data_IF_203544322839
#
_entry.id   IF_203544322839
#
_cell.length_a   1.000
_cell.length_b   1.000
_cell.length_c   1.000
_cell.angle_alpha   90.00
_cell.angle_beta   90.00
_cell.angle_gamma   90.00
#
_symmetry.space_group_name_H-M   'P 1'
#
loop_
_entity.id
_entity.type
_entity.pdbx_description
1 polymer ?
#
# COMPACT_ATOMS: atom_id res chain seq x y z
N UNK A 1 34.69 10.26 -20.23
CA UNK A 1 35.79 10.51 -19.40
C UNK A 1 35.10 9.85 -17.74
N UNK A 2 34.29 10.70 -17.86
CA UNK A 2 33.48 10.55 -16.12
C UNK A 2 33.49 9.13 -16.07
N UNK A 3 32.57 8.35 -16.81
CA UNK A 3 31.94 6.96 -16.48
C UNK A 3 33.76 6.11 -16.08
N UNK A 4 35.05 6.38 -17.32
CA UNK A 4 36.43 5.77 -16.72
C UNK A 4 36.59 5.61 -15.68
N UNK A 5 36.41 6.72 -14.57
CA UNK A 5 37.18 7.26 -12.99
C UNK A 5 36.56 6.77 -12.10
N UNK A 6 35.03 5.90 -12.50
CA UNK A 6 34.10 5.30 -11.47
C UNK A 6 34.14 4.21 -11.54
N UNK A 7 34.81 3.33 -12.36
CA UNK A 7 35.23 1.90 -12.07
C UNK A 7 35.24 1.01 -10.62
N UNK A 8 34.02 0.95 -10.36
CA UNK A 8 33.91 0.95 -8.98
C UNK A 8 34.68 -0.76 -9.00
N UNK A 9 34.31 -1.47 -9.36
CA UNK A 9 34.28 -2.99 -9.14
C UNK A 9 34.18 -4.15 -10.61
N UNK A 10 34.48 -4.63 -10.99
CA UNK A 10 33.51 -5.54 -11.82
C UNK A 10 32.65 -6.39 -10.87
N UNK A 11 31.50 -6.20 -11.11
CA UNK A 11 30.52 -7.09 -9.71
C UNK A 11 30.16 -8.36 -10.44
N UNK A 12 30.51 -9.51 -10.53
CA UNK A 12 29.71 -10.43 -11.36
C UNK A 12 28.39 -10.93 -10.29
N UNK A 13 27.38 -10.31 -10.87
CA UNK A 13 26.06 -10.68 -10.07
C UNK A 13 25.09 -12.10 -10.80
N UNK A 14 26.40 -13.06 -11.14
CA UNK A 14 25.80 -14.72 -11.61
C UNK A 14 25.02 -14.73 -12.69
N UNK A 15 24.58 -15.72 -13.37
CA UNK A 15 24.54 -16.13 -14.65
C UNK A 15 23.30 -15.12 -14.47
N UNK A 16 23.05 -15.07 -16.01
CA UNK A 16 22.18 -14.16 -16.83
C UNK A 16 20.64 -14.89 -16.96
N UNK A 17 19.79 -14.84 -16.54
CA UNK A 17 18.31 -15.55 -16.50
C UNK A 17 18.25 -15.71 -18.19
N UNK A 18 17.64 -16.42 -19.13
CA UNK A 18 17.38 -16.44 -20.39
C UNK A 18 15.76 -16.51 -20.33
N UNK A 19 15.16 -15.42 -19.88
CA UNK A 19 13.84 -15.72 -20.15
C UNK A 19 12.98 -15.23 -21.24
N UNK A 20 11.69 -16.28 -21.78
CA UNK A 20 10.78 -15.77 -22.72
C UNK A 20 9.31 -16.03 -22.34
N UNK A 21 8.77 -15.33 -22.33
CA UNK A 21 7.20 -15.38 -21.87
C UNK A 21 6.29 -14.21 -21.57
N UNK A 22 4.90 -14.58 -21.50
CA UNK A 22 3.81 -13.67 -21.16
C UNK A 22 2.82 -13.55 -20.24
N UNK A 23 2.64 -12.38 -19.41
CA UNK A 23 2.38 -12.69 -18.14
C UNK A 23 1.06 -11.65 -18.21
N UNK A 24 -0.46 -12.21 -17.60
CA UNK A 24 -1.33 -11.33 -17.83
C UNK A 24 -1.52 -11.54 -16.33
N UNK A 25 -2.26 -10.31 -15.70
CA UNK A 25 -2.99 -10.51 -14.18
C UNK A 25 -4.67 -11.08 -14.21
N UNK A 26 -4.28 -12.61 -13.71
CA UNK A 26 -5.75 -12.72 -13.73
C UNK A 26 -7.10 -11.91 -12.90
N UNK A 27 -7.98 -11.38 -13.49
CA UNK A 27 -8.70 -10.82 -13.11
C UNK A 27 -10.25 -11.23 -13.62
N UNK A 28 -11.34 -11.35 -12.71
CA UNK A 28 -12.85 -11.79 -12.99
C UNK A 28 -12.90 -10.40 -13.90
N UNK A 29 -13.07 -9.25 -13.11
CA UNK A 29 -13.67 -8.19 -13.56
C UNK A 29 -12.41 -6.98 -14.02
N UNK A 30 -12.76 -6.83 -15.16
CA UNK A 30 -11.38 -5.34 -15.48
C UNK A 30 -12.27 -4.48 -15.12
N UNK A 31 -11.18 -3.84 -14.09
CA UNK A 31 -11.90 -2.13 -13.43
C UNK A 31 -12.16 -1.51 -14.08
N UNK A 32 -11.16 -1.32 -15.77
CA UNK A 32 -10.89 -0.27 -16.74
C UNK A 32 -13.07 -0.13 -17.53
N UNK A 33 -12.94 -1.61 -17.76
CA UNK A 33 -14.71 -1.47 -18.11
C UNK A 33 -16.13 -1.28 -16.83
N UNK A 34 -15.34 -1.42 -15.74
CA UNK A 34 -16.27 -0.77 -14.40
C UNK A 34 -16.64 0.67 -14.83
N UNK A 35 -18.08 1.13 -14.57
CA UNK A 35 -18.66 2.55 -15.15
C UNK A 35 -17.81 3.56 -13.92
N UNK A 36 -17.77 4.68 -13.90
CA UNK A 36 -17.27 5.75 -13.22
C UNK A 36 -18.17 6.08 -12.10
N UNK A 37 -19.54 5.90 -12.33
CA UNK A 37 -20.55 5.87 -11.80
C UNK A 37 -21.20 5.15 -10.37
N UNK A 38 -20.52 3.70 -10.82
CA UNK A 38 -20.38 2.60 -9.73
C UNK A 38 -19.55 3.06 -8.93
N UNK A 39 -18.20 3.30 -9.12
CA UNK A 39 -17.14 3.26 -8.43
C UNK A 39 -17.60 4.54 -7.46
N UNK A 40 -17.59 5.86 -7.72
CA UNK A 40 -18.66 7.02 -6.71
C UNK A 40 -19.54 6.70 -6.25
N UNK A 41 -20.57 5.90 -6.91
CA UNK A 41 -21.49 5.61 -5.66
C UNK A 41 -21.56 4.82 -4.68
N UNK A 42 -20.19 3.73 -5.08
CA UNK A 42 -20.02 2.53 -3.74
C UNK A 42 -19.10 3.87 -2.65
N UNK A 43 -18.45 4.94 -3.04
CA UNK A 43 -17.76 5.50 -1.96
C UNK A 43 -18.65 6.66 -1.90
N UNK A 44 -19.61 7.01 -2.52
CA UNK A 44 -21.14 8.28 -2.10
C UNK A 44 -21.33 7.30 -1.03
N UNK A 45 -21.42 5.82 -0.85
CA UNK A 45 -22.53 4.97 0.30
C UNK A 45 -21.72 5.08 1.74
N UNK A 46 -20.41 4.50 1.10
CA UNK A 46 -19.30 5.09 2.60
C UNK A 46 -19.44 6.08 3.08
N UNK A 47 -19.11 6.93 2.35
CA UNK A 47 -18.98 8.59 3.32
C UNK A 47 -20.40 8.55 3.52
N UNK A 48 -21.47 8.80 3.53
CA UNK A 48 -22.86 8.71 3.91
C UNK A 48 -23.01 7.61 5.10
N UNK A 49 -22.34 6.42 5.21
CA UNK A 49 -22.72 5.80 6.11
C UNK A 49 -21.68 6.37 7.78
N UNK A 50 -20.44 6.92 7.15
CA UNK A 50 -19.59 7.42 8.39
C UNK A 50 -20.28 9.20 8.67
N UNK A 51 -20.88 9.43 7.89
CA UNK A 51 -21.30 11.44 8.38
C UNK A 51 -22.22 10.86 9.62
N UNK A 52 -23.45 9.90 9.69
CA UNK A 52 -24.39 9.48 10.59
C UNK A 52 -23.60 9.21 11.60
N UNK A 53 -22.43 9.19 11.91
CA UNK A 53 -22.11 8.97 13.50
C UNK A 53 -21.58 10.19 13.73
N UNK A 54 -22.74 10.92 14.84
CA UNK A 54 -21.73 11.80 15.82
C UNK A 54 -20.95 11.91 16.65
N UNK A 55 -20.45 13.19 15.68
CA UNK A 55 -18.26 13.05 16.08
C UNK A 55 -17.46 13.06 15.24
N UNK A 56 -17.64 12.51 13.86
CA UNK A 56 -16.86 12.80 12.66
C UNK A 56 -16.75 13.69 12.57
N UNK A 57 -15.85 14.67 11.95
CA UNK A 57 -15.87 15.68 11.25
C UNK A 57 -15.40 15.80 9.62
N UNK A 58 -14.51 14.19 9.44
CA UNK A 58 -13.81 14.92 8.12
C UNK A 58 -14.18 13.02 7.54
N UNK A 59 -14.38 12.73 6.52
CA UNK A 59 -14.60 11.23 6.05
C UNK A 59 -13.51 11.21 4.69
N UNK A 60 -13.11 10.11 4.46
CA UNK A 60 -12.39 9.99 3.11
C UNK A 60 -12.72 8.55 2.45
N UNK A 61 -13.32 8.83 1.22
CA UNK A 61 -12.80 7.28 0.48
C UNK A 61 -12.12 7.48 -1.00
N UNK A 62 -11.68 6.46 -1.10
CA UNK A 62 -10.40 6.81 -2.60
C UNK A 62 -10.95 4.86 -2.85
N UNK A 63 -10.17 4.93 -4.30
CA UNK A 63 -9.89 3.62 -4.82
C UNK A 63 -8.73 4.12 -6.06
N UNK A 64 -8.12 3.44 -6.68
CA UNK A 64 -7.28 3.38 -7.40
C UNK A 64 -6.92 2.43 -8.35
N UNK A 65 -6.85 2.32 -9.32
CA UNK A 65 -6.41 1.29 -10.62
C UNK A 65 -5.92 1.58 -11.03
N UNK A 66 -4.45 0.77 -11.14
CA UNK A 66 -3.43 0.63 -12.37
C UNK A 66 -3.44 0.02 -13.55
N UNK A 67 -2.79 -0.23 -15.06
CA UNK A 67 -2.59 -0.92 -15.57
C UNK A 67 -1.33 -0.43 -16.35
N UNK A 68 -0.68 -1.60 -15.76
CA UNK A 68 0.94 -1.53 -16.36
C UNK A 68 1.28 -1.99 -17.54
N UNK A 69 1.41 -2.10 -18.99
CA UNK A 69 2.01 -2.82 -20.16
C UNK A 69 3.57 -2.57 -19.95
N UNK A 70 4.37 -3.68 -19.60
CA UNK A 70 5.75 -3.83 -19.43
C UNK A 70 5.71 -5.16 -21.02
N UNK A 71 7.50 -4.37 -21.45
CA UNK A 71 7.91 -5.51 -22.21
C UNK A 71 9.57 -4.92 -22.01
N UNK A 72 10.05 -6.17 -21.73
CA UNK A 72 11.52 -6.50 -21.72
C UNK A 72 11.97 -7.06 -22.56
N UNK A 73 13.29 -6.75 -23.43
CA UNK A 73 13.86 -7.35 -24.52
C UNK A 73 16.12 -6.90 -23.53
N UNK A 74 16.16 -7.95 -24.01
CA UNK A 74 17.56 -8.31 -24.08
C UNK A 74 18.29 -9.21 -25.02
N UNK A 75 19.86 -8.47 -25.03
CA UNK A 75 20.71 -9.11 -25.94
C UNK A 75 21.08 -10.35 -25.42
N UNK A 76 20.42 -10.75 -24.36
CA UNK A 76 20.76 -11.98 -23.73
C UNK A 76 19.76 -13.02 -24.16
N UNK A 77 18.78 -13.40 -24.89
CA UNK A 77 17.53 -13.43 -25.13
C UNK A 77 16.53 -13.18 -24.52
N UNK A 78 16.67 -12.93 -23.56
CA UNK A 78 15.37 -12.39 -22.88
C UNK A 78 14.21 -11.88 -23.87
N UNK A 79 13.18 -11.72 -23.63
CA UNK A 79 11.84 -11.32 -24.08
C UNK A 79 10.57 -11.73 -23.06
N UNK A 80 10.30 -10.39 -22.11
CA UNK A 80 8.84 -10.67 -21.76
C UNK A 80 7.92 -9.69 -21.80
N UNK A 81 7.04 -10.09 -22.00
CA UNK A 81 5.60 -9.18 -21.68
C UNK A 81 4.62 -9.49 -20.54
N UNK A 82 4.50 -8.16 -20.09
CA UNK A 82 3.55 -8.16 -19.35
C UNK A 82 2.70 -7.32 -18.85
N UNK A 83 1.35 -7.87 -18.66
CA UNK A 83 0.10 -6.73 -18.18
C UNK A 83 -0.09 -7.13 -16.94
N UNK A 84 0.10 -5.94 -16.08
CA UNK A 84 -0.47 -5.51 -15.23
C UNK A 84 -1.38 -5.18 -14.50
N UNK A 85 -2.40 -5.78 -13.68
CA UNK A 85 -3.73 -4.39 -13.42
C UNK A 85 -3.62 -4.87 -12.07
N UNK A 86 -3.54 -3.72 -11.19
CA UNK A 86 -3.60 -3.16 -9.67
C UNK A 86 -5.41 -2.72 -9.63
N UNK A 87 -5.80 -3.20 -8.39
CA UNK A 87 -6.72 -2.23 -8.14
C UNK A 87 -7.02 -1.91 -6.45
N UNK A 88 -7.04 -0.94 -5.79
CA UNK A 88 -7.03 -0.25 -4.35
C UNK A 88 -8.31 0.16 -3.79
N UNK A 89 -8.67 0.15 -3.11
CA UNK A 89 -9.82 0.73 -2.09
C UNK A 89 -9.49 0.96 -0.64
N UNK A 90 -9.89 2.35 0.14
CA UNK A 90 -9.85 2.13 1.24
C UNK A 90 -11.04 3.28 1.79
N UNK A 91 -11.47 3.45 3.08
CA UNK A 91 -11.61 4.54 3.40
C UNK A 91 -11.36 4.66 4.61
N UNK A 92 -12.25 6.22 5.24
CA UNK A 92 -11.22 7.09 6.49
C UNK A 92 -12.02 7.52 7.52
N UNK A 93 -12.39 7.56 8.88
CA UNK A 93 -12.92 8.51 9.52
C UNK A 93 -12.53 9.30 10.29
N UNK A 94 -12.62 10.59 10.81
CA UNK A 94 -11.67 11.61 11.22
C UNK A 94 -12.79 12.46 12.64
N UNK A 95 -12.56 11.99 13.80
CA UNK A 95 -13.42 11.94 15.13
C UNK A 95 -12.48 13.58 15.49
N UNK A 96 -12.73 14.25 16.03
CA UNK A 96 -12.51 15.91 16.41
C UNK A 96 -13.01 15.80 17.58
N UNK A 97 -13.09 16.05 19.06
CA UNK A 97 -13.06 16.58 20.40
C UNK A 97 -12.93 18.10 20.09
N UNK A 98 -14.29 19.03 20.20
CA UNK A 98 -14.10 20.15 20.37
C UNK A 98 -13.17 21.39 21.12
N UNK A 99 -13.60 20.30 22.51
CA UNK A 99 -12.97 20.38 23.74
C UNK A 99 -11.95 20.75 23.90
N UNK A 100 -11.39 19.82 24.01
CA UNK A 100 -9.61 19.29 24.04
C UNK A 100 -8.69 19.74 22.85
N UNK A 101 -9.13 19.87 21.85
CA UNK A 101 -8.47 19.63 20.17
C UNK A 101 -7.95 18.18 19.81
N UNK A 102 -8.58 17.64 20.24
CA UNK A 102 -7.49 15.94 20.36
C UNK A 102 -8.81 15.54 18.92
N UNK A 103 -7.80 14.36 18.14
CA UNK A 103 -8.15 14.12 17.14
C UNK A 103 -7.68 13.25 16.72
N UNK A 104 -8.86 12.17 16.77
CA UNK A 104 -8.63 10.48 16.22
C UNK A 104 -8.96 10.00 14.58
N UNK A 105 -7.94 9.51 14.21
CA UNK A 105 -8.60 8.56 12.81
C UNK A 105 -8.66 7.21 12.77
N UNK A 106 -9.55 6.86 12.44
CA UNK A 106 -9.54 5.08 12.41
C UNK A 106 -9.75 4.81 10.63
N UNK A 107 -8.99 4.19 9.93
CA UNK A 107 -9.12 3.64 8.54
C UNK A 107 -9.77 1.91 8.36
N UNK A 108 -9.86 1.65 7.19
CA UNK A 108 -10.17 0.59 6.52
C UNK A 108 -9.94 0.34 5.31
N UNK A 109 -8.83 -0.69 4.69
CA UNK A 109 -8.79 -1.98 5.32
C UNK A 109 -7.46 -1.55 6.44
N UNK A 110 -6.86 -1.06 6.17
CA UNK A 110 -5.65 -0.74 7.10
C UNK A 110 -5.51 0.51 7.28
N UNK A 111 -4.37 0.56 8.67
CA UNK A 111 -4.28 1.82 9.26
C UNK A 111 -4.14 2.77 8.18
N UNK A 112 -3.29 2.35 6.71
CA UNK A 112 -3.00 3.27 5.86
C UNK A 112 -3.70 4.06 5.07
N UNK A 113 -5.26 3.38 5.01
CA UNK A 113 -5.91 3.94 4.33
C UNK A 113 -6.57 3.01 3.06
N UNK A 114 -5.57 2.16 2.07
CA UNK A 114 -5.80 1.99 1.02
C UNK A 114 -5.00 0.22 1.02
N UNK A 115 -5.91 -0.22 0.91
CA UNK A 115 -4.64 -1.51 0.24
C UNK A 115 -4.96 -1.64 -1.61
N UNK A 116 -3.73 -2.40 -2.03
CA UNK A 116 -3.49 -1.97 -3.36
C UNK A 116 -3.09 -3.62 -3.47
N UNK A 117 -3.66 -4.82 -4.24
CA UNK A 117 -3.29 -6.23 -4.79
C UNK A 117 -3.66 -5.97 -6.35
N UNK A 118 -2.68 -6.73 -6.69
CA UNK A 118 -2.31 -7.67 -8.43
C UNK A 118 -3.88 -8.25 -8.67
N UNK A 119 -4.91 -7.70 -8.35
CA UNK A 119 -6.45 -8.48 -8.65
C UNK A 119 -7.46 -7.25 -9.77
N UNK A 120 -8.49 -7.58 -10.40
CA UNK A 120 -9.42 -6.79 -10.73
C UNK A 120 -10.21 -6.46 -9.72
N UNK A 121 -11.46 -5.62 -10.33
CA UNK A 121 -12.75 -4.98 -9.72
C UNK A 121 -13.61 -5.83 -8.23
N UNK A 122 -13.35 -7.36 -8.64
CA UNK A 122 -13.52 -8.21 -7.70
C UNK A 122 -13.10 -7.95 -6.30
N UNK A 123 -11.76 -7.44 -6.33
CA UNK A 123 -11.23 -7.06 -4.66
C UNK A 123 -11.76 -5.86 -4.01
N UNK A 124 -11.83 -4.66 -4.86
CA UNK A 124 -13.29 -3.52 -3.85
C UNK A 124 -14.51 -4.17 -4.00
N UNK A 125 -15.11 -5.17 -4.24
CA UNK A 125 -16.38 -5.86 -3.74
C UNK A 125 -16.66 -6.37 -2.82
N UNK A 126 -15.15 -7.14 -3.10
CA UNK A 126 -15.02 -8.17 -1.37
C UNK A 126 -14.75 -7.38 0.05
N UNK A 127 -13.87 -6.17 -0.52
CA UNK A 127 -13.71 -5.39 0.95
C UNK A 127 -15.17 -4.68 1.53
N UNK A 128 -16.17 -4.56 0.59
CA UNK A 128 -17.50 -3.79 1.58
C UNK A 128 -17.38 -2.63 2.26
N UNK A 129 -16.64 -1.76 1.58
CA UNK A 129 -16.35 -0.50 1.71
C UNK A 129 -17.72 -0.05 2.80
N UNK A 130 -18.69 0.29 2.31
CA UNK A 130 -20.11 0.59 2.92
C UNK A 130 -20.43 -0.18 3.83
N UNK A 131 -19.84 -1.24 4.07
CA UNK A 131 -20.80 -2.10 5.22
C UNK A 131 -19.51 -2.00 6.31
N UNK A 132 -18.53 -1.74 6.02
CA UNK A 132 -17.71 -1.56 6.94
C UNK A 132 -17.47 0.09 7.69
N UNK A 133 -18.10 1.22 6.85
CA UNK A 133 -18.02 2.29 6.71
C UNK A 133 -18.55 3.02 8.22
N UNK A 134 -19.68 2.52 8.35
CA UNK A 134 -20.00 3.08 9.87
C UNK A 134 -19.06 2.59 11.32
N UNK A 135 -19.17 1.37 11.23
CA UNK A 135 -17.94 0.46 12.22
C UNK A 135 -16.72 1.55 12.45
N UNK A 136 -15.95 1.77 11.34
CA UNK A 136 -15.11 2.70 11.33
C UNK A 136 -15.20 4.04 11.68
N UNK A 137 -16.06 4.40 11.49
CA UNK A 137 -16.25 6.20 11.94
C UNK A 137 -16.81 5.75 13.76
N UNK A 138 -17.44 5.10 14.31
CA UNK A 138 -17.46 4.94 15.36
C UNK A 138 -16.61 4.21 16.51
N UNK A 139 -15.19 3.47 15.45
CA UNK A 139 -14.19 3.35 16.41
C UNK A 139 -13.40 4.96 16.19
N UNK A 140 -13.44 5.88 15.22
CA UNK A 140 -12.92 6.95 15.45
C UNK A 140 -13.38 8.06 16.08
N UNK A 141 -14.22 7.61 16.95
CA UNK A 141 -15.05 8.40 18.13
C UNK A 141 -14.25 7.94 19.17
N UNK A 142 -14.66 6.57 19.32
CA UNK A 142 -14.47 5.88 20.49
C UNK A 142 -12.58 6.35 20.76
N UNK A 143 -11.90 6.48 20.07
CA UNK A 143 -10.37 6.48 20.27
C UNK A 143 -10.48 7.57 21.00
N UNK A 144 -11.11 8.71 20.82
CA UNK A 144 -11.20 10.02 21.58
C UNK A 144 -11.34 10.20 23.11
N UNK A 145 -11.98 8.52 23.43
CA UNK A 145 -12.03 8.57 24.96
C UNK A 145 -11.47 7.14 25.14
N UNK A 146 -10.85 6.83 24.58
CA UNK A 146 -10.20 5.62 24.68
C UNK A 146 -8.73 5.50 25.81
N UNK A 147 -8.62 5.16 26.79
CA UNK A 147 -7.31 4.53 27.89
C UNK A 147 -6.21 5.02 26.96
N UNK A 148 -4.95 5.95 27.23
CA UNK A 148 -3.77 5.94 26.70
C UNK A 148 -3.38 4.51 26.95
N UNK A 149 -2.35 4.07 25.82
CA UNK A 149 -2.07 2.64 25.82
C UNK A 149 -0.18 2.84 26.64
N UNK A 150 -0.50 2.14 27.72
CA UNK A 150 0.92 2.33 28.40
C UNK A 150 1.97 1.73 27.71
N UNK A 151 3.14 3.12 28.47
CA UNK A 151 4.43 3.07 27.73
C UNK A 151 5.44 2.37 29.08
N UNK A 152 6.03 1.28 28.55
CA UNK A 152 7.10 0.55 29.66
C UNK A 152 8.42 0.68 28.71
N UNK A 153 9.59 0.36 29.54
CA UNK A 153 10.93 0.52 28.82
C UNK A 153 10.96 -0.63 28.65
N UNK A 154 10.23 -2.12 28.62
CA UNK A 154 10.20 -3.55 27.76
C UNK A 154 8.77 -3.82 28.01
N UNK A 155 8.49 -4.16 27.29
CA UNK A 155 7.32 -5.25 26.85
C UNK A 155 6.92 -6.14 25.68
N UNK A 156 6.27 -7.30 25.63
CA UNK A 156 5.80 -7.78 24.38
C UNK A 156 5.14 -7.38 23.83
N UNK A 157 5.01 -7.30 22.70
CA UNK A 157 4.24 -7.22 21.21
C UNK A 157 4.20 -7.62 20.09
N UNK A 158 2.61 -8.02 19.92
CA UNK A 158 2.15 -8.42 19.33
C UNK A 158 1.84 -7.61 17.65
N UNK A 159 2.13 -7.41 16.95
CA UNK A 159 2.61 -6.92 15.65
C UNK A 159 1.38 -7.94 14.51
N UNK A 160 0.42 -6.85 13.90
CA UNK A 160 -0.57 -7.69 12.18
C UNK A 160 0.63 -7.72 11.48
N UNK A 161 -0.02 -8.33 10.04
CA UNK A 161 0.19 -8.32 9.05
C UNK A 161 0.53 -6.52 8.53
N UNK A 162 -0.29 -5.89 8.79
CA UNK A 162 -0.66 -4.23 8.02
C UNK A 162 0.49 -3.54 9.06
N UNK A 163 0.12 -3.89 10.43
CA UNK A 163 1.81 -2.90 10.89
C UNK A 163 3.09 -3.33 10.75
N UNK A 164 3.07 -4.74 10.43
CA UNK A 164 4.50 -5.55 10.57
C UNK A 164 5.38 -5.11 9.14
N UNK A 165 4.36 -5.36 8.00
CA UNK A 165 4.54 -4.82 6.29
C UNK A 165 5.83 -3.70 6.52
N UNK A 166 5.57 -2.31 6.92
CA UNK A 166 6.42 -1.44 7.04
C UNK A 166 7.38 -1.83 7.41
N UNK A 167 7.57 -2.44 8.34
CA UNK A 167 8.99 -2.85 9.60
C UNK A 167 9.42 -3.64 8.96
N UNK A 168 9.27 -4.62 8.26
CA UNK A 168 9.63 -5.51 7.29
C UNK A 168 10.06 -5.02 5.82
N UNK A 169 9.67 -3.47 5.46
CA UNK A 169 9.90 -3.21 4.13
C UNK A 169 11.54 -2.40 4.40
N UNK A 170 10.89 -1.46 5.56
CA UNK A 170 12.17 -0.65 5.92
C UNK A 170 13.34 -1.65 6.39
N UNK A 171 13.27 -2.18 7.64
CA UNK A 171 14.27 -3.01 8.10
C UNK A 171 15.41 -4.36 7.36
N UNK A 172 14.31 -4.80 6.88
CA UNK A 172 14.59 -6.07 5.74
C UNK A 172 14.71 -5.52 4.18
N UNK A 173 13.67 -5.30 3.70
CA UNK A 173 14.06 -4.98 2.47
C UNK A 173 14.61 -4.19 1.81
N UNK A 174 15.07 -2.96 2.18
CA UNK A 174 16.15 -2.01 2.05
C UNK A 174 17.70 -2.41 2.31
N UNK A 175 17.68 -3.17 3.59
CA UNK A 175 18.98 -2.99 3.61
C UNK A 175 19.79 -3.92 3.07
N UNK A 176 18.58 -5.39 2.16
CA UNK A 176 19.18 -6.40 1.47
C UNK A 176 19.00 -5.58 -0.46
N UNK A 177 19.16 -4.69 -0.50
CA UNK A 177 18.85 -4.30 -1.47
C UNK A 177 20.32 -4.08 -2.51
N UNK A 178 20.86 -5.10 -3.82
CA UNK A 178 22.10 -5.34 -4.24
C UNK A 178 23.18 -4.16 -4.29
N UNK A 179 22.39 -2.66 -4.61
CA UNK A 179 23.03 -1.65 -4.58
C UNK A 179 24.00 -1.60 -2.95
N UNK A 180 23.27 -1.40 -1.95
CA UNK A 180 23.80 -1.22 -0.92
C UNK A 180 24.54 -2.33 -0.40
N UNK A 181 24.21 -3.69 -0.76
CA UNK A 181 25.03 -4.83 -0.72
C UNK A 181 26.42 -4.74 -1.38
N UNK A 182 26.44 -4.08 -2.24
CA UNK A 182 27.60 -3.72 -3.27
C UNK A 182 28.33 -2.35 -2.73
N UNK A 183 27.56 -1.47 -2.03
CA UNK A 183 27.86 -0.18 -1.43
C UNK A 183 28.15 0.86 -2.63
N UNK A 184 27.60 0.43 -3.59
CA UNK A 184 27.43 1.70 -4.88
C UNK A 184 26.19 2.97 -4.55
N UNK A 185 25.41 2.76 -3.50
CA UNK A 185 24.49 3.83 -2.79
C UNK A 185 25.20 4.70 -1.57
N UNK A 186 26.67 3.76 -0.95
CA UNK A 186 27.09 4.21 0.61
C UNK A 186 26.92 5.63 0.52
N UNK A 187 26.97 6.70 0.10
CA UNK A 187 26.76 7.85 -0.34
C UNK A 187 25.78 8.47 0.04
N UNK A 188 24.51 8.02 -0.33
CA UNK A 188 22.74 8.37 -0.14
C UNK A 188 22.25 7.58 0.63
N UNK A 189 22.08 6.38 0.64
CA UNK A 189 21.49 5.11 1.88
C UNK A 189 21.82 4.41 2.09
N UNK A 190 23.40 4.59 2.46
CA UNK A 190 24.26 3.71 3.47
C UNK A 190 24.47 2.45 2.98
N UNK A 191 25.33 1.00 3.33
CA UNK A 191 25.38 0.04 3.20
C UNK A 191 24.60 -0.86 3.61
N UNK A 192 24.70 -2.44 3.72
CA UNK A 192 24.00 -3.51 4.19
C UNK A 192 24.72 -3.76 5.35
N UNK A 193 24.13 -4.63 5.56
CA UNK A 193 25.12 -5.27 7.03
C UNK A 193 25.80 -6.19 6.86
#
# INVERSE_FOLDING_TARGET
KASALTKIRDVNIGARVQSQGVYATPVKVDPFIVALDEKVGLLLKADEEMRRVKGVKVVRGEMAFVRENKEFVSTEDASIKQEIIESGCGIAAMATDLTTGDVQVRSYPNAGGRNQVTRGYEFITEQKLAENARRVAEEAVALLTAEQCPSYDAMTIILDGSQLALQVHESCGHPIELDRVLGTEAAFAGTSF
#
